data_IF_129335365468
#
_entry.id   IF_129335365468
#
_cell.length_a   1.000
_cell.length_b   1.000
_cell.length_c   1.000
_cell.angle_alpha   90.00
_cell.angle_beta   90.00
_cell.angle_gamma   90.00
#
_symmetry.space_group_name_H-M   'P 1'
#
loop_
_entity.id
_entity.type
_entity.pdbx_description
1 polymer ?
#
# COMPACT_ATOMS: atom_id res chain seq x y z
N UNK A 1 -6.01 -9.19 12.12
CA UNK A 1 -5.72 -10.68 11.09
C UNK A 1 -3.87 -11.24 10.80
N UNK A 2 -3.68 -12.22 10.71
CA UNK A 2 -2.46 -12.84 10.48
C UNK A 2 -1.85 -12.64 9.46
N UNK A 3 -0.68 -12.53 9.48
CA UNK A 3 0.10 -11.57 7.92
C UNK A 3 -0.05 -13.12 6.83
N UNK A 4 0.08 -14.50 7.46
CA UNK A 4 -0.19 -15.51 6.78
C UNK A 4 -1.65 -16.05 6.36
N UNK A 5 -2.67 -15.66 6.76
CA UNK A 5 -3.94 -15.44 6.53
C UNK A 5 -4.13 -14.24 5.75
N UNK A 6 -3.20 -13.37 5.44
CA UNK A 6 -4.11 -12.31 4.45
C UNK A 6 -4.46 -12.67 3.06
N UNK A 7 -3.70 -13.05 2.43
CA UNK A 7 -3.95 -13.88 1.19
C UNK A 7 -5.51 -14.59 0.86
N UNK A 8 -5.42 -15.32 2.10
CA UNK A 8 -6.62 -16.01 1.95
C UNK A 8 -7.91 -14.95 2.72
N UNK A 9 -8.01 -14.22 3.45
CA UNK A 9 -9.15 -13.55 3.91
C UNK A 9 -9.21 -12.15 2.80
N UNK A 10 -8.25 -12.00 2.10
CA UNK A 10 -8.75 -11.06 0.83
C UNK A 10 -9.60 -11.57 -0.48
N UNK A 11 -8.97 -12.80 -0.57
CA UNK A 11 -9.65 -13.42 -1.61
C UNK A 11 -11.22 -14.03 -1.26
N UNK A 12 -11.31 -14.30 0.21
CA UNK A 12 -12.70 -14.65 0.55
C UNK A 12 -13.71 -12.96 0.61
N UNK A 13 -13.12 -12.20 1.17
CA UNK A 13 -14.16 -10.51 0.82
C UNK A 13 -13.53 -9.81 -0.50
N UNK A 14 -12.80 -10.51 -0.83
CA UNK A 14 -12.72 -9.45 -1.92
C UNK A 14 -12.55 -9.69 -3.49
N UNK A 15 -13.14 -11.30 -3.27
CA UNK A 15 -13.45 -12.32 -4.71
C UNK A 15 -11.80 -11.57 -5.41
N UNK A 16 -10.85 -11.56 -5.14
CA UNK A 16 -9.55 -10.73 -5.91
C UNK A 16 -8.58 -11.84 -5.47
N UNK A 17 -7.39 -12.42 -6.04
CA UNK A 17 -5.75 -12.59 -5.81
C UNK A 17 -5.22 -11.41 -5.28
N UNK A 18 -4.47 -11.30 -4.20
CA UNK A 18 -3.67 -10.87 -3.37
C UNK A 18 -2.39 -11.14 -4.32
N UNK A 19 -2.11 -10.22 -4.96
CA UNK A 19 -0.14 -10.56 -5.73
C UNK A 19 0.22 -9.04 -5.41
N UNK A 20 1.41 -9.05 -4.45
CA UNK A 20 2.12 -8.63 -4.36
C UNK A 20 2.99 -7.84 -5.43
N UNK A 21 3.64 -8.47 -6.28
CA UNK A 21 4.39 -7.92 -7.42
C UNK A 21 3.58 -6.63 -8.23
N UNK A 22 2.41 -6.91 -8.17
CA UNK A 22 1.38 -5.66 -8.50
C UNK A 22 1.88 -4.40 -8.40
N UNK A 23 2.51 -4.67 -6.95
CA UNK A 23 2.78 -3.62 -6.38
C UNK A 23 4.23 -3.01 -6.30
N UNK A 24 5.17 -3.46 -7.01
CA UNK A 24 6.49 -3.32 -6.92
C UNK A 24 7.02 -4.06 -5.83
N UNK A 25 6.40 -5.13 -5.23
CA UNK A 25 6.98 -5.68 -4.14
C UNK A 25 6.93 -7.53 -4.05
N UNK A 26 8.06 -8.24 -3.40
CA UNK A 26 7.83 -9.23 -3.59
C UNK A 26 7.09 -10.10 -2.18
N UNK A 27 7.16 -9.76 -0.95
CA UNK A 27 6.75 -9.86 -0.08
C UNK A 27 5.49 -9.54 0.46
N UNK A 28 4.12 -10.25 1.47
CA UNK A 28 3.23 -9.47 2.19
C UNK A 28 3.43 -8.65 3.14
N UNK A 29 4.70 -8.66 3.48
CA UNK A 29 5.37 -7.76 4.54
C UNK A 29 5.65 -6.41 4.14
N UNK A 30 6.43 -6.47 2.96
CA UNK A 30 6.55 -5.39 1.81
C UNK A 30 5.97 -4.58 1.48
N UNK A 31 4.49 -5.19 1.29
CA UNK A 31 3.16 -4.64 1.02
C UNK A 31 2.50 -3.86 1.93
N UNK A 32 2.82 -4.68 3.34
CA UNK A 32 2.12 -3.94 4.86
C UNK A 32 3.37 -2.73 4.93
N UNK A 33 4.59 -2.62 4.67
CA UNK A 33 5.59 -1.34 4.31
C UNK A 33 5.03 0.11 3.70
N UNK A 34 4.31 -0.84 2.60
CA UNK A 34 3.89 0.72 1.75
C UNK A 34 2.56 0.89 2.39
N UNK A 35 1.43 0.59 3.42
CA UNK A 35 0.37 1.06 3.84
C UNK A 35 0.45 1.23 5.39
N UNK A 36 1.93 1.74 5.87
CA UNK A 36 2.05 1.70 7.63
C UNK A 36 1.50 3.00 7.81
N UNK A 37 0.81 3.86 7.13
CA UNK A 37 -0.31 4.66 7.71
C UNK A 37 -1.45 4.22 8.16
N UNK A 38 -2.17 3.60 7.42
CA UNK A 38 -3.42 3.00 8.32
C UNK A 38 -3.52 1.75 8.69
N UNK A 39 -1.98 0.96 8.89
CA UNK A 39 -2.40 -0.40 9.38
C UNK A 39 -1.45 -0.73 10.41
N UNK A 40 -1.14 -0.71 11.64
CA UNK A 40 -0.78 -1.13 12.74
C UNK A 40 -0.46 -2.83 12.88
N UNK A 41 0.88 -3.00 12.75
CA UNK A 41 1.17 -4.53 13.62
C UNK A 41 1.56 -4.62 14.78
N UNK A 42 0.71 -4.96 15.72
CA UNK A 42 0.77 -5.70 17.03
C UNK A 42 1.14 -6.92 17.49
N UNK A 43 2.41 -6.95 18.47
CA UNK A 43 2.98 -7.82 19.03
C UNK A 43 3.53 -8.66 18.60
N UNK A 44 4.22 -10.33 19.04
CA UNK A 44 4.96 -11.14 18.37
C UNK A 44 4.39 -11.66 17.10
N UNK A 45 3.07 -11.95 16.92
CA UNK A 45 2.24 -12.97 16.28
C UNK A 45 2.40 -11.95 14.64
N UNK A 46 2.48 -10.85 14.61
CA UNK A 46 2.46 -9.80 13.66
C UNK A 46 1.38 -9.20 13.36
N UNK A 47 0.43 -9.23 14.08
CA UNK A 47 -1.27 -9.03 13.76
C UNK A 47 -1.54 -7.99 13.13
N UNK A 48 -2.18 -7.91 12.31
CA UNK A 48 -2.73 -6.74 11.66
C UNK A 48 -3.87 -5.87 12.41
N UNK A 49 -3.71 -4.97 12.96
CA UNK A 49 -4.45 -3.45 13.14
C UNK A 49 -5.49 -2.69 12.58
N UNK A 50 -6.26 -1.69 12.07
CA UNK A 50 -6.38 -0.84 12.14
C UNK A 50 -6.23 0.36 12.82
N UNK A 51 -5.40 1.19 12.55
CA UNK A 51 -5.10 2.39 13.15
C UNK A 51 -5.98 3.86 13.94
N UNK A 52 -6.84 3.66 13.26
CA UNK A 52 -8.20 3.87 13.41
C UNK A 52 -9.24 3.38 13.84
N UNK A 53 -10.44 3.52 14.68
CA UNK A 53 -11.11 2.58 15.59
C UNK A 53 -12.13 2.84 14.21
N UNK A 54 -13.05 1.99 14.06
CA UNK A 54 -14.16 1.39 13.07
C UNK A 54 -15.16 2.69 13.33
N UNK A 55 -15.56 3.02 14.59
CA UNK A 55 -16.64 4.10 14.57
C UNK A 55 -16.46 5.96 14.67
N UNK A 56 -15.20 6.02 14.13
CA UNK A 56 -15.02 7.58 13.43
C UNK A 56 -15.81 7.66 12.07
N UNK A 57 -16.61 8.73 12.55
CA UNK A 57 -17.52 9.39 10.94
C UNK A 57 -16.71 9.85 10.29
N UNK A 58 -15.98 10.79 10.04
CA UNK A 58 -15.54 11.39 9.52
C UNK A 58 -14.17 10.72 8.24
N UNK A 59 -14.42 10.19 7.21
CA UNK A 59 -13.00 9.91 6.27
C UNK A 59 -12.59 11.21 6.01
N UNK A 60 -12.48 12.49 6.32
CA UNK A 60 -11.49 13.42 6.17
C UNK A 60 -9.89 12.89 6.59
N UNK A 61 -10.55 12.17 8.08
CA UNK A 61 -8.96 12.17 8.78
C UNK A 61 -7.92 11.12 7.65
N UNK A 62 -8.24 10.03 7.33
CA UNK A 62 -7.73 9.23 5.99
C UNK A 62 -6.84 9.87 5.26
N UNK A 63 -7.71 11.37 4.50
CA UNK A 63 -7.33 12.06 3.91
C UNK A 63 -5.95 12.48 4.39
N UNK A 64 -5.97 13.92 5.27
CA UNK A 64 -5.05 13.73 6.16
C UNK A 64 -3.63 13.37 6.46
N UNK A 65 -3.94 11.67 6.92
CA UNK A 65 -2.80 11.08 7.17
C UNK A 65 -2.38 11.09 5.59
N UNK A 66 -2.84 10.11 4.67
CA UNK A 66 -2.15 10.18 3.63
C UNK A 66 -1.30 11.20 2.95
N UNK A 67 -2.02 12.32 3.09
CA UNK A 67 -1.08 13.72 2.64
C UNK A 67 -0.20 14.27 3.75
N UNK A 68 -0.25 13.75 5.25
CA UNK A 68 1.18 13.89 5.77
C UNK A 68 2.33 13.12 5.52
N UNK A 69 1.70 11.86 5.10
CA UNK A 69 2.94 10.80 4.70
C UNK A 69 3.45 10.78 3.35
N UNK A 70 2.24 11.36 2.19
CA UNK A 70 3.21 11.94 0.87
C UNK A 70 4.10 13.23 1.62
N UNK A 71 3.40 14.14 2.13
CA UNK A 71 4.98 15.32 2.39
C UNK A 71 5.81 15.18 2.88
N UNK A 72 6.23 13.67 4.12
CA UNK A 72 7.41 13.33 4.48
C UNK A 72 7.56 12.43 3.72
N UNK A 73 7.58 12.45 2.84
CA UNK A 73 8.03 11.29 1.70
C UNK A 73 8.75 12.39 0.98
N UNK A 74 8.04 13.44 0.58
CA UNK A 74 8.81 14.84 -0.51
C UNK A 74 10.13 15.13 0.36
N UNK A 75 9.85 15.33 1.92
CA UNK A 75 10.84 15.83 2.69
C UNK A 75 11.83 15.30 2.27
N UNK A 76 11.83 13.81 2.43
CA UNK A 76 12.90 13.09 2.51
C UNK A 76 13.02 12.79 1.53
N UNK A 77 12.90 12.83 0.40
CA UNK A 77 13.54 12.49 -1.34
C UNK A 77 14.26 14.19 -1.54
N UNK A 78 14.29 15.37 -1.19
CA UNK A 78 14.54 16.36 -1.11
C UNK A 78 16.09 16.44 -0.38
N UNK A 79 15.98 15.30 0.82
CA UNK A 79 16.97 15.41 1.27
C UNK A 79 17.98 14.36 1.19
N UNK A 80 17.56 13.88 -0.37
CA UNK A 80 18.85 12.69 -0.90
C UNK A 80 17.97 11.68 -0.28
N UNK A 81 17.28 10.96 0.20
CA UNK A 81 16.62 9.78 0.79
C UNK A 81 16.44 8.85 -0.45
N UNK A 82 16.89 8.54 -1.47
CA UNK A 82 16.10 7.82 -2.49
C UNK A 82 15.06 6.57 -2.30
N UNK A 83 15.51 5.70 -0.78
CA UNK A 83 14.61 4.78 -0.69
C UNK A 83 13.17 5.12 -0.11
N UNK A 84 13.11 6.89 0.32
CA UNK A 84 11.47 7.16 -0.06
C UNK A 84 10.84 6.86 -1.26
N UNK A 85 12.01 6.95 -2.55
CA UNK A 85 10.71 6.93 -3.98
C UNK A 85 9.90 5.17 -3.57
N UNK A 86 8.16 5.97 -4.05
CA UNK A 86 7.80 4.87 -4.18
C UNK A 86 7.52 3.83 -5.26
N UNK A 87 8.35 2.76 -5.89
CA UNK A 87 8.39 1.83 -6.89
C UNK A 87 7.46 1.35 -7.06
N UNK A 88 6.15 1.86 -7.76
CA UNK A 88 5.13 0.35 -7.41
C UNK A 88 4.86 0.29 -9.13
N UNK A 89 4.92 -1.22 -9.52
CA UNK A 89 4.30 -1.03 -10.50
C UNK A 89 3.47 -1.11 -11.79
N UNK A 90 3.58 -0.87 -12.87
CA UNK A 90 3.04 -0.53 -13.60
C UNK A 90 1.99 -1.65 -14.39
N UNK A 91 0.64 -1.18 -13.77
CA UNK A 91 -0.31 -2.47 -13.95
C UNK A 91 -0.28 -1.99 -15.56
N UNK A 92 -0.39 -3.04 -16.55
CA UNK A 92 -1.06 -2.42 -17.88
C UNK A 92 -2.57 -2.38 -17.76
N UNK A 93 -2.70 -1.14 -18.33
CA UNK A 93 -4.06 -0.50 -18.31
C UNK A 93 -4.69 -1.61 -19.55
N UNK A 94 -6.16 -2.55 -19.32
CA UNK A 94 -6.12 -3.12 -20.14
C UNK A 94 -7.30 -2.63 -21.23
N UNK A 95 -6.71 -2.01 -22.44
CA UNK A 95 -7.04 -0.99 -23.04
C UNK A 95 -6.24 0.10 -24.19
N UNK A 96 -5.16 0.83 -22.94
CA UNK A 96 -4.62 1.51 -23.44
C UNK A 96 -3.32 0.83 -24.46
N UNK A 97 -3.36 0.84 -25.59
CA UNK A 97 -2.09 0.38 -26.66
C UNK A 97 -0.95 0.81 -26.64
N UNK A 98 0.24 0.37 -26.14
CA UNK A 98 1.43 0.87 -25.87
C UNK A 98 1.51 2.02 -27.29
N UNK A 99 2.03 2.85 -26.72
CA UNK A 99 2.03 4.49 -27.80
C UNK A 99 3.03 4.03 -28.32
N UNK A 100 3.17 3.17 -29.41
CA UNK A 100 4.09 2.92 -30.27
C UNK A 100 4.54 4.39 -30.82
N UNK A 101 5.85 4.29 -31.07
CA UNK A 101 6.73 5.29 -31.79
C UNK A 101 6.01 5.82 -33.00
N UNK A 102 5.40 6.50 -33.73
CA UNK A 102 5.53 7.47 -34.95
C UNK A 102 6.09 7.24 -35.93
N UNK A 103 6.26 7.14 -36.74
CA UNK A 103 7.44 7.24 -37.97
C UNK A 103 7.34 8.26 -38.55
#
# INVERSE_FOLDING_TARGET
VNLEHLQFYYQKYFKKALNPRLFGVESAKDLMDLVKDTIAMCGKNQVIQAMLPDDMESMNVFVMINEESRRERMRRLNMGEEKAALKMGQQPVPGVAPAGCRP
#
